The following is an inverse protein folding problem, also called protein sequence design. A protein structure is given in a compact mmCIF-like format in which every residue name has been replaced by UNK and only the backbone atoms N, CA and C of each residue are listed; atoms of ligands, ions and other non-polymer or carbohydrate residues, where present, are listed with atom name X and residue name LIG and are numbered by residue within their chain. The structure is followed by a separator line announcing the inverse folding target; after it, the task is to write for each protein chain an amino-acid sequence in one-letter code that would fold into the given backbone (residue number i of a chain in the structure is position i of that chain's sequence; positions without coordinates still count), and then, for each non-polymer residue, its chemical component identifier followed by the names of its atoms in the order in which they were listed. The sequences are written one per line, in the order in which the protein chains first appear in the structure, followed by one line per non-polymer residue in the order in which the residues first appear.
data_IF_608992210196
#
_entry.id   IF_608992210196
#
_cell.length_a   1.000
_cell.length_b   1.000
_cell.length_c   1.000
_cell.angle_alpha   90.00
_cell.angle_beta   90.00
_cell.angle_gamma   90.00
#
_symmetry.space_group_name_H-M   'P 1'
#
loop_
_entity.id
_entity.type
_entity.pdbx_description
1 polymer ?
#
# COMPACT_ATOMS: atom_id res chain seq x y z
N UNK A 1 0.37 -19.29 18.03
CA UNK A 1 1.09 -19.17 16.43
C UNK A 1 0.63 -18.02 16.20
N UNK A 2 1.45 -16.73 15.74
CA UNK A 2 1.14 -15.91 14.86
C UNK A 2 0.73 -16.02 13.64
N UNK A 3 -0.30 -15.58 13.59
CA UNK A 3 -0.49 -15.01 12.30
C UNK A 3 -0.34 -14.18 11.09
N UNK A 4 0.24 -14.99 9.81
CA UNK A 4 1.04 -13.93 8.95
C UNK A 4 0.57 -12.55 9.46
N UNK A 5 1.25 -11.68 8.90
CA UNK A 5 0.55 -9.74 8.71
C UNK A 5 -0.32 -9.68 7.14
N UNK A 6 -1.04 -9.49 7.60
CA UNK A 6 -2.11 -8.83 6.30
C UNK A 6 -1.32 -7.70 5.69
N UNK A 7 -1.25 -7.66 4.38
CA UNK A 7 -1.31 -6.44 3.30
C UNK A 7 -1.66 -5.91 2.22
N UNK A 8 -2.90 -4.45 2.61
CA UNK A 8 -3.35 -4.27 1.40
C UNK A 8 -2.78 -3.70 0.45
N UNK A 9 -2.73 -4.44 -0.53
CA UNK A 9 -2.35 -3.74 -2.22
C UNK A 9 -3.75 -3.30 -2.79
N UNK A 10 -3.09 -1.75 -3.31
CA UNK A 10 -4.10 -1.27 -4.53
C UNK A 10 -3.59 -0.66 -5.54
N UNK A 11 -3.63 -0.86 -5.97
CA UNK A 11 -3.40 -0.87 -7.90
C UNK A 11 -3.94 -1.36 -8.57
N UNK A 12 -4.09 -0.45 -9.59
CA UNK A 12 -5.41 -0.38 -10.95
C UNK A 12 -5.15 -1.48 -12.23
N UNK A 13 -3.99 -1.80 -11.72
CA UNK A 13 -3.27 -2.78 -12.49
C UNK A 13 -3.32 -4.34 -11.80
N UNK A 14 -4.04 -5.52 -12.45
CA UNK A 14 -4.42 -6.64 -11.60
C UNK A 14 -3.32 -7.45 -12.18
N UNK A 15 -2.40 -7.26 -13.02
CA UNK A 15 -1.89 -7.90 -12.59
C UNK A 15 -0.04 -7.97 -11.74
N UNK A 16 0.46 -6.60 -11.78
CA UNK A 16 0.59 -5.76 -10.65
C UNK A 16 0.44 -6.60 -9.45
N UNK A 17 -0.87 -6.60 -8.87
CA UNK A 17 -1.01 -6.76 -7.90
C UNK A 17 -0.93 -8.86 -8.07
N UNK A 18 -1.02 -9.37 -8.76
CA UNK A 18 -0.69 -10.71 -8.75
C UNK A 18 0.67 -10.70 -8.34
N UNK A 19 1.62 -10.01 -9.01
CA UNK A 19 3.18 -10.41 -8.91
C UNK A 19 3.85 -9.97 -7.74
N UNK A 20 2.83 -8.75 -7.33
CA UNK A 20 2.71 -8.26 -5.70
C UNK A 20 2.48 -9.73 -4.74
N UNK A 21 1.33 -9.77 -4.68
CA UNK A 21 0.95 -10.93 -4.03
C UNK A 21 2.38 -12.29 -3.72
N UNK A 22 2.83 -12.82 -4.98
CA UNK A 22 3.18 -13.78 -5.31
C UNK A 22 5.02 -13.50 -4.15
N UNK A 23 5.12 -12.44 -4.34
CA UNK A 23 6.47 -11.77 -3.76
C UNK A 23 6.09 -11.50 -2.08
N UNK A 24 4.85 -10.92 -2.19
CA UNK A 24 4.71 -10.99 -0.68
C UNK A 24 4.24 -12.04 0.37
N UNK A 25 3.97 -13.13 -0.48
CA UNK A 25 3.28 -14.51 -0.28
C UNK A 25 4.72 -15.37 0.37
N UNK A 26 5.92 -14.59 -0.68
CA UNK A 26 7.37 -15.69 -0.27
C UNK A 26 8.12 -15.56 0.90
N UNK A 27 7.67 -14.07 1.35
CA UNK A 27 8.17 -13.38 2.50
C UNK A 27 7.44 -13.79 3.39
N UNK A 28 6.48 -14.44 3.51
CA UNK A 28 5.89 -14.92 5.01
C UNK A 28 4.63 -13.49 4.89
N UNK A 29 4.06 -12.99 4.23
CA UNK A 29 3.25 -11.94 4.30
C UNK A 29 1.90 -12.81 3.79
N UNK A 30 0.64 -12.26 3.81
CA UNK A 30 -1.14 -12.57 3.22
C UNK A 30 -1.19 -11.23 2.53
N UNK A 31 -1.64 -11.52 1.53
CA UNK A 31 -2.36 -10.04 1.21
C UNK A 31 -3.57 -9.81 0.17
N UNK A 32 -4.17 -9.09 0.21
CA UNK A 32 -5.19 -8.62 -0.54
C UNK A 32 -5.28 -7.48 -1.27
N UNK A 33 -5.94 -7.86 -2.61
CA UNK A 33 -5.48 -6.96 -3.93
C UNK A 33 -6.98 -6.28 -3.56
N UNK A 34 -6.94 -4.69 -3.94
CA UNK A 34 -8.16 -3.72 -4.61
C UNK A 34 -7.12 -3.05 -6.14
N UNK A 35 -8.21 -3.12 -6.79
CA UNK A 35 -7.71 -2.17 -8.35
C UNK A 35 -8.68 -1.25 -8.36
N UNK A 36 -9.92 -0.86 -7.31
CA UNK A 36 -10.26 0.30 -7.66
C UNK A 36 -10.81 0.87 -6.33
N UNK A 37 -11.48 2.39 -6.16
CA UNK A 37 -11.46 2.76 -5.04
C UNK A 37 -12.56 1.96 -3.88
N UNK A 38 -13.70 1.43 -4.90
CA UNK A 38 -14.45 0.92 -4.43
C UNK A 38 -14.23 -0.43 -3.93
N UNK A 39 -13.31 -1.40 -4.38
CA UNK A 39 -12.46 -2.37 -3.91
C UNK A 39 -12.06 -2.17 -2.17
N UNK A 40 -11.36 -0.63 -2.60
CA UNK A 40 -10.39 -0.37 -1.61
C UNK A 40 -11.34 -0.22 -0.14
N UNK A 41 -12.36 0.72 -0.44
CA UNK A 41 -12.98 1.27 0.37
C UNK A 41 -13.72 -0.20 1.25
N UNK A 42 -14.08 -1.12 0.24
CA UNK A 42 -14.78 -2.65 0.90
C UNK A 42 -13.80 -2.75 1.56
N UNK A 43 -12.39 -3.41 0.95
CA UNK A 43 -11.28 -3.91 2.37
C UNK A 43 -11.68 -3.03 3.27
N UNK A 44 -11.45 -1.69 3.69
CA UNK A 44 -10.91 -1.00 4.59
C UNK A 44 -12.41 -1.50 5.80
N UNK A 45 -13.78 -1.86 4.84
CA UNK A 45 -14.89 -1.97 6.06
C UNK A 45 -14.92 -3.46 6.53
N UNK A 46 -14.53 -4.40 5.54
CA UNK A 46 -14.78 -5.82 6.01
C UNK A 46 -13.33 -6.75 6.44
N UNK A 47 -12.00 -5.86 6.09
CA UNK A 47 -11.03 -6.69 7.00
C UNK A 47 -10.85 -6.05 8.02
N UNK A 48 -10.61 -6.83 8.97
CA UNK A 48 -10.56 -5.96 10.48
C UNK A 48 -9.03 -6.08 10.63
N UNK A 49 -7.91 -6.43 10.24
CA UNK A 49 -6.53 -6.54 10.61
C UNK A 49 -5.96 -6.16 9.74
N UNK A 50 -5.44 -5.33 9.09
CA UNK A 50 -4.53 -4.87 7.77
C UNK A 50 -3.56 -4.00 9.02
N UNK A 51 -2.55 -5.03 8.75
CA UNK A 51 -0.84 -4.51 9.48
C UNK A 51 -0.48 -3.16 8.65
N UNK A 52 -0.73 -3.17 6.78
CA UNK A 52 -0.25 -2.12 6.30
C UNK A 52 -0.45 -2.47 5.07
N UNK A 53 -0.67 -0.84 4.65
CA UNK A 53 -1.19 -0.77 2.85
C UNK A 53 -0.20 -0.55 2.03
N UNK A 54 0.16 -0.92 0.81
CA UNK A 54 0.66 -0.45 -0.01
C UNK A 54 -0.26 0.12 -1.89
N UNK A 55 0.02 1.54 -1.92
CA UNK A 55 -0.94 2.44 -2.33
C UNK A 55 -0.67 2.77 -3.83
N UNK A 56 -0.41 1.83 -4.61
CA UNK A 56 0.09 2.65 -6.31
C UNK A 56 -0.60 3.38 -6.74
N UNK A 57 -0.54 4.72 -6.90
CA UNK A 57 -1.59 5.75 -7.33
C UNK A 57 -1.43 6.28 -8.69
N UNK A 58 -1.03 4.99 -9.36
CA UNK A 58 -1.28 5.42 -10.97
C UNK A 58 -2.62 5.12 -11.38
N UNK A 59 -2.82 6.27 -12.26
CA UNK A 59 -4.11 5.78 -12.74
C UNK A 59 -5.29 6.21 -11.76
N UNK A 60 -5.06 6.41 -10.64
CA UNK A 60 -5.96 6.84 -9.64
C UNK A 60 -6.59 8.23 -9.87
N UNK A 61 -7.35 9.03 -9.19
CA UNK A 61 -7.82 10.25 -9.53
C UNK A 61 -7.29 10.95 -7.51
N UNK A 62 -8.02 12.19 -7.57
CA UNK A 62 -7.57 12.95 -6.37
C UNK A 62 -8.47 11.70 -5.46
N UNK A 63 -9.43 11.12 -5.43
CA UNK A 63 -9.89 10.71 -4.38
C UNK A 63 -9.13 9.34 -3.73
N UNK A 64 -7.72 8.92 -4.25
CA UNK A 64 -7.37 7.88 -3.80
C UNK A 64 -6.33 8.71 -2.20
N UNK A 65 -6.60 10.05 -1.91
CA UNK A 65 -5.72 10.71 -1.16
C UNK A 65 -6.61 10.90 -0.15
N UNK A 66 -7.94 10.89 -0.10
CA UNK A 66 -9.03 10.57 0.72
C UNK A 66 -8.97 9.24 1.42
N UNK A 67 -9.03 8.51 0.55
CA UNK A 67 -8.33 6.81 1.02
C UNK A 67 -7.44 6.93 1.85
N UNK A 68 -6.14 7.70 1.84
CA UNK A 68 -4.96 7.61 2.60
C UNK A 68 -5.19 8.74 4.21
N UNK A 69 -6.35 9.44 3.34
CA UNK A 69 -5.91 10.26 4.88
C UNK A 69 -6.87 9.50 6.01
N UNK A 70 -7.96 8.36 5.46
CA UNK A 70 -8.70 7.74 5.95
C UNK A 70 -7.59 6.65 6.99
N UNK A 71 -6.45 6.07 6.26
CA UNK A 71 -5.94 5.19 6.88
C UNK A 71 -5.27 5.62 8.20
N UNK A 72 -4.68 6.87 7.67
CA UNK A 72 -4.15 7.47 8.86
C UNK A 72 -4.98 8.28 9.90
N UNK A 73 -6.50 8.49 9.55
CA UNK A 73 -7.11 8.28 10.68
C UNK A 73 -7.34 7.06 11.80
N UNK A 74 -7.08 6.15 10.86
CA UNK A 74 -7.83 4.64 11.54
C UNK A 74 -6.03 4.09 11.71
N UNK A 75 -4.81 4.79 11.98
CA UNK A 75 -3.90 4.74 12.31
C UNK A 75 -3.15 3.36 11.72
N UNK A 76 -3.40 2.86 10.51
CA UNK A 76 -3.27 2.17 9.90
C UNK A 76 -2.02 2.28 8.71
N UNK A 77 -0.61 2.39 8.80
CA UNK A 77 0.66 2.54 7.98
C UNK A 77 0.16 2.64 6.81
N UNK A 78 0.89 3.50 5.99
CA UNK A 78 0.93 2.88 4.34
C UNK A 78 1.94 3.35 3.49
N UNK A 79 2.19 3.29 2.72
CA UNK A 79 3.44 3.42 1.60
C UNK A 79 2.52 4.11 0.14
N UNK A 80 3.28 5.05 0.03
CA UNK A 80 2.18 5.73 -1.61
C UNK A 80 3.83 5.24 -2.34
N UNK A 81 3.05 4.34 -3.53
CA UNK A 81 4.19 4.00 -4.67
C UNK A 81 3.74 4.77 -5.87
N UNK A 82 4.74 5.56 -6.69
CA UNK A 82 4.74 6.65 -7.75
C UNK A 82 5.04 6.25 -9.21
N UNK A 83 4.69 6.25 -10.11
CA UNK A 83 4.68 6.20 -11.29
C UNK A 83 5.96 6.85 -11.75
N UNK A 84 6.35 8.01 -11.00
CA UNK A 84 7.76 8.73 -11.20
C UNK A 84 8.15 9.84 -10.12
N UNK A 85 9.31 10.49 -10.39
CA UNK A 85 9.80 11.33 -9.33
C UNK A 85 8.78 12.09 -9.74
N UNK A 86 8.17 12.73 -8.50
CA UNK A 86 7.39 14.04 -8.53
C UNK A 86 7.53 15.07 -7.09
N UNK A 87 7.63 16.00 -7.17
CA UNK A 87 7.85 16.72 -5.59
C UNK A 87 6.55 16.96 -5.45
N UNK A 88 5.77 17.49 -6.21
CA UNK A 88 3.82 17.26 -6.00
C UNK A 88 3.47 16.19 -5.27
N UNK A 89 3.51 14.84 -5.93
CA UNK A 89 3.03 14.08 -5.27
C UNK A 89 3.53 13.48 -3.88
N UNK A 90 4.91 13.94 -3.80
CA UNK A 90 5.51 13.29 -2.47
C UNK A 90 5.19 14.24 -1.73
N UNK A 91 4.82 15.63 -1.71
CA UNK A 91 4.04 16.40 -1.02
C UNK A 91 2.76 15.95 -0.36
N UNK A 92 2.06 15.82 -1.64
CA UNK A 92 0.99 14.96 -1.00
C UNK A 92 0.73 13.27 -0.36
N UNK A 93 1.65 12.75 -0.80
CA UNK A 93 1.79 11.60 -0.16
C UNK A 93 2.02 12.43 1.39
N UNK A 94 2.91 12.55 1.74
CA UNK A 94 3.51 13.07 3.39
C UNK A 94 2.45 14.09 3.73
N UNK A 95 1.86 14.68 3.36
CA UNK A 95 0.46 15.39 3.59
C UNK A 95 -0.41 14.68 4.23
N UNK A 96 -1.13 13.49 3.66
CA UNK A 96 -1.59 12.68 3.83
C UNK A 96 -1.29 11.12 4.94
N UNK A 97 -0.09 11.13 4.67
CA UNK A 97 0.12 10.64 6.50
C UNK A 97 0.94 9.24 5.59
N UNK A 98 1.69 9.05 4.24
CA UNK A 98 2.20 8.11 4.42
C UNK A 98 3.85 8.04 4.93
N UNK A 99 3.79 7.04 4.70
CA UNK A 99 5.40 6.62 5.62
C UNK A 99 6.44 7.06 5.05
N UNK A 100 6.40 6.42 3.59
CA UNK A 100 7.53 6.50 2.51
C UNK A 100 6.87 6.89 1.17
N UNK A 101 7.40 7.45 0.44
CA UNK A 101 7.16 6.75 -0.96
C UNK A 101 7.88 6.39 -2.16
N UNK A 102 7.93 5.68 -2.42
CA UNK A 102 8.44 4.72 -3.59
C UNK A 102 8.42 4.66 -4.95
N UNK A 103 9.17 4.82 -5.51
CA UNK A 103 9.50 5.67 -7.37
C UNK A 103 9.62 4.13 -8.00
N UNK A 104 8.83 3.92 -9.01
CA UNK A 104 9.00 3.10 -10.11
C UNK A 104 10.02 3.15 -11.12
N UNK A 105 10.86 2.03 -11.31
CA UNK A 105 10.43 0.70 -10.56
C UNK A 105 10.98 1.07 -9.70
N UNK A 106 9.90 -0.70 -8.85
CA UNK A 106 10.18 -1.06 -7.18
C UNK A 106 11.61 -2.09 -7.30
N UNK A 107 12.22 -1.05 -6.33
CA UNK A 107 13.71 -2.19 -5.88
C UNK A 107 12.91 -3.08 -4.67
N UNK A 108 12.87 -3.91 -5.44
CA UNK A 108 12.10 -4.96 -4.30
C UNK A 108 12.89 -5.47 -2.65
N UNK A 109 14.26 -5.10 -2.46
CA UNK A 109 14.90 -4.77 -1.52
C UNK A 109 14.46 -3.55 -0.75
N UNK A 110 14.60 -3.02 -1.27
CA UNK A 110 13.94 -1.61 -0.87
C UNK A 110 12.60 -1.57 -0.40
N UNK A 111 11.95 -1.96 -0.89
CA UNK A 111 10.01 -1.93 -0.11
C UNK A 111 10.05 -3.22 0.51
N UNK A 112 10.84 -4.65 0.20
CA UNK A 112 11.26 -5.79 1.70
C UNK A 112 11.19 -4.67 3.04
N UNK A 113 12.13 -3.64 2.90
CA UNK A 113 13.07 -3.32 3.91
C UNK A 113 12.33 -2.35 4.92
N UNK A 114 11.45 -1.47 4.31
CA UNK A 114 10.14 -0.80 4.57
C UNK A 114 9.06 -1.19 5.44
N UNK A 115 8.81 -2.33 4.54
CA UNK A 115 7.58 -3.29 4.89
C UNK A 115 8.20 -3.87 6.28
N UNK A 116 9.25 -4.53 6.66
CA UNK A 116 10.35 -5.13 8.14
C UNK A 116 10.00 -4.02 8.98
N UNK A 117 10.25 -2.80 8.63
CA UNK A 117 10.16 -1.93 9.59
C UNK A 117 9.10 -1.53 10.11
N UNK A 118 7.97 -0.97 9.56
CA UNK A 118 6.62 -0.87 9.44
C UNK A 118 6.23 -1.60 10.59
N UNK A 119 6.35 -3.00 10.10
CA UNK A 119 5.88 -3.71 10.66
C UNK A 119 6.56 -4.73 11.98
N UNK A 120 7.47 -4.17 12.27
CA UNK A 120 8.45 -4.69 13.54
C UNK A 120 9.38 -5.87 13.73
N UNK A 121 9.47 -5.64 12.03
CA UNK A 121 10.18 -7.41 11.98
C UNK A 121 11.77 -7.00 11.57
#
# INVERSE_FOLDING_TARGET
MKSKPLILTVDRNRRNLELLAQFLHQQGYESFGATSIEEFEQALTKIAEIALVLVDISGFDSHIWKLCELLRNEQIPFLVISPRQSTAIHQESLACGARSMLVKPLVVKELLRFIQSLLGE
#
